data_IF_096338602277
#
_entry.id   IF_096338602277
#
_cell.length_a   1.000
_cell.length_b   1.000
_cell.length_c   1.000
_cell.angle_alpha   90.00
_cell.angle_beta   90.00
_cell.angle_gamma   90.00
#
_symmetry.space_group_name_H-M   'P 1'
#
loop_
_entity.id
_entity.type
_entity.pdbx_description
1 polymer ?
#
# COMPACT_ATOMS: atom_id res chain seq x y z
N UNK A 1 -7.12 0.03 26.05
CA UNK A 1 -6.30 0.46 25.00
C UNK A 1 -7.00 1.12 24.45
N UNK A 2 -7.29 2.19 24.15
CA UNK A 2 -8.10 3.34 23.03
C UNK A 2 -8.37 2.92 21.73
N UNK A 3 -9.59 3.64 20.73
CA UNK A 3 -9.41 3.41 19.52
C UNK A 3 -8.56 3.33 18.69
N UNK A 4 -7.50 4.15 19.23
CA UNK A 4 -6.27 3.93 17.78
C UNK A 4 -5.53 3.19 18.55
N UNK A 5 -5.16 2.59 19.51
CA UNK A 5 -4.17 1.23 20.27
C UNK A 5 -4.91 0.32 19.13
N UNK A 6 -5.97 0.00 19.30
CA UNK A 6 -6.63 -1.49 19.05
C UNK A 6 -6.51 -1.22 17.24
N UNK A 7 -6.45 -0.02 16.66
CA UNK A 7 -7.04 -0.36 15.42
C UNK A 7 -5.56 -0.28 15.00
N UNK A 8 -4.47 0.21 15.36
CA UNK A 8 -2.68 0.00 15.47
C UNK A 8 -2.24 -1.63 15.61
N UNK A 9 -3.33 -2.13 16.38
CA UNK A 9 -2.98 -3.55 16.54
C UNK A 9 -3.54 -4.38 15.40
N UNK A 10 -4.65 -4.03 15.47
CA UNK A 10 -5.43 -4.81 13.97
C UNK A 10 -4.51 -4.82 12.94
N UNK A 11 -3.89 -3.75 12.49
CA UNK A 11 -3.23 -3.26 11.37
C UNK A 11 -1.76 -4.37 11.44
N UNK A 12 -0.97 -4.10 12.52
CA UNK A 12 0.00 -4.99 13.00
C UNK A 12 -0.23 -6.73 12.94
N UNK A 13 -1.79 -7.22 13.35
CA UNK A 13 -2.17 -8.37 13.28
C UNK A 13 -2.50 -8.82 11.66
N UNK A 14 -3.07 -8.22 10.83
CA UNK A 14 -3.23 -8.03 9.56
C UNK A 14 -2.00 -8.47 8.55
N UNK A 15 -0.88 -7.77 8.75
CA UNK A 15 0.38 -7.71 8.19
C UNK A 15 0.52 -7.50 6.29
N UNK A 16 -0.81 -7.77 5.56
CA UNK A 16 -0.43 -8.06 4.31
C UNK A 16 -1.77 -7.47 3.71
N UNK A 17 -1.47 -6.34 2.81
CA UNK A 17 -2.55 -5.54 2.34
C UNK A 17 -2.30 -5.34 0.48
N UNK A 18 -3.28 -5.32 0.19
CA UNK A 18 -3.80 -4.99 -0.89
C UNK A 18 -3.57 -3.16 -1.40
N UNK A 19 -2.90 -2.70 -2.26
CA UNK A 19 -3.05 -1.55 -2.85
C UNK A 19 -3.35 -1.29 -4.41
N UNK A 20 -4.84 -0.69 -4.77
CA UNK A 20 -5.23 -0.63 -5.80
C UNK A 20 -5.26 1.04 -6.73
N UNK A 21 -4.24 1.11 -7.07
CA UNK A 21 -4.41 2.16 -7.96
C UNK A 21 -5.26 2.08 -9.37
N UNK A 22 -6.33 3.17 -9.45
CA UNK A 22 -6.93 2.70 -10.60
C UNK A 22 -7.75 4.29 -11.02
N UNK A 23 -7.19 4.53 -12.41
CA UNK A 23 -8.35 6.12 -12.70
C UNK A 23 -8.34 5.64 -14.13
N UNK A 24 -8.68 7.33 -14.56
CA UNK A 24 -8.64 7.66 -16.23
C UNK A 24 -7.34 7.16 -16.36
N UNK A 25 -6.20 7.24 -15.98
CA UNK A 25 -4.74 6.36 -16.81
C UNK A 25 -4.99 5.32 -16.51
N UNK A 26 -5.64 4.28 -16.68
CA UNK A 26 -5.96 2.94 -16.58
C UNK A 26 -5.64 2.75 -18.20
N UNK A 27 -6.68 3.65 -18.77
CA UNK A 27 -7.16 3.56 -20.51
C UNK A 27 -5.85 3.93 -21.12
N UNK A 28 -4.76 5.04 -20.93
CA UNK A 28 -3.35 5.65 -21.07
C UNK A 28 -2.71 3.98 -21.33
N UNK A 29 -2.91 3.51 -20.52
CA UNK A 29 -2.12 2.18 -19.88
C UNK A 29 -0.61 2.00 -20.21
N UNK A 30 -0.05 3.18 -19.85
CA UNK A 30 1.70 4.00 -19.75
C UNK A 30 1.72 4.37 -18.60
N UNK A 31 1.52 3.80 -17.00
CA UNK A 31 1.40 4.71 -15.77
C UNK A 31 0.83 5.43 -14.65
N UNK A 32 0.14 5.97 -13.82
CA UNK A 32 -0.48 6.37 -13.44
C UNK A 32 -0.42 8.39 -13.50
N UNK A 33 1.21 8.48 -13.99
CA UNK A 33 1.69 9.87 -13.97
C UNK A 33 1.88 9.81 -15.61
N UNK A 34 0.82 8.88 -16.17
CA UNK A 34 1.22 9.77 -17.85
C UNK A 34 0.74 11.44 -18.06
N UNK A 35 -0.63 11.67 -17.36
CA UNK A 35 -0.52 12.92 -17.62
C UNK A 35 0.18 14.01 -17.33
N UNK A 36 1.12 14.08 -16.00
CA UNK A 36 2.67 14.62 -15.78
C UNK A 36 3.57 14.31 -16.32
N UNK A 37 4.21 13.25 -16.97
CA UNK A 37 5.14 12.63 -17.58
C UNK A 37 4.88 13.50 -18.84
N UNK A 38 4.13 12.76 -19.45
CA UNK A 38 3.58 13.47 -21.50
C UNK A 38 3.53 14.91 -21.43
N UNK A 39 3.07 15.41 -20.13
CA UNK A 39 2.88 17.14 -19.93
C UNK A 39 1.16 17.56 -20.92
N UNK A 40 0.55 16.34 -20.30
CA UNK A 40 -0.87 16.74 -21.10
C UNK A 40 -1.80 17.83 -20.43
N UNK A 41 -2.37 18.50 -21.40
CA UNK A 41 -3.69 19.48 -20.52
C UNK A 41 -4.27 18.80 -20.98
N UNK A 42 -5.36 19.53 -20.10
CA UNK A 42 -7.38 18.83 -19.51
C UNK A 42 -8.16 18.32 -21.28
N UNK A 43 -7.68 19.20 -22.30
CA UNK A 43 -8.26 18.70 -23.26
C UNK A 43 -7.65 17.59 -23.57
N UNK A 44 -6.24 17.69 -23.77
CA UNK A 44 -5.74 16.22 -24.22
C UNK A 44 -5.74 15.04 -23.19
N UNK A 45 -5.94 15.19 -22.24
CA UNK A 45 -6.82 14.08 -21.37
C UNK A 45 -7.96 14.02 -21.27
N UNK A 46 -8.40 15.02 -21.84
CA UNK A 46 -10.47 14.69 -21.56
C UNK A 46 -11.34 13.24 -22.29
N UNK A 47 -10.59 12.53 -23.64
CA UNK A 47 -10.36 11.42 -24.33
C UNK A 47 -10.99 9.95 -22.87
N UNK A 48 -9.87 10.16 -22.11
CA UNK A 48 -9.81 9.25 -21.28
C UNK A 48 -10.81 9.34 -20.28
N UNK A 49 -11.44 10.64 -19.79
CA UNK A 49 -12.79 10.60 -19.27
C UNK A 49 -14.04 10.12 -20.29
N UNK A 50 -14.06 11.01 -21.86
CA UNK A 50 -15.35 10.44 -22.14
C UNK A 50 -15.59 9.10 -22.81
N UNK A 51 -14.15 7.89 -22.77
CA UNK A 51 -14.07 6.93 -22.61
C UNK A 51 -14.26 5.98 -21.73
N UNK A 52 -14.34 6.38 -20.45
CA UNK A 52 -14.37 5.50 -19.13
C UNK A 52 -15.39 4.52 -18.98
N UNK A 53 -15.23 3.40 -19.15
CA UNK A 53 -16.48 2.94 -19.69
C UNK A 53 -15.69 1.08 -19.12
N UNK A 54 -15.65 0.99 -17.30
CA UNK A 54 -15.18 -0.31 -17.04
C UNK A 54 -16.17 -1.30 -16.83
N UNK A 55 -16.47 -1.45 -18.43
CA UNK A 55 -17.67 -2.98 -17.91
C UNK A 55 -17.17 -4.13 -17.80
N UNK A 56 -16.09 -4.21 -17.76
CA UNK A 56 -15.45 -5.93 -16.80
C UNK A 56 -15.22 -5.52 -15.49
N UNK A 57 -15.78 -4.23 -14.27
CA UNK A 57 -15.08 -3.99 -13.09
C UNK A 57 -16.24 -4.92 -12.39
N UNK A 58 -15.23 -6.08 -11.87
CA UNK A 58 -15.84 -7.02 -10.82
C UNK A 58 -15.24 -6.93 -9.63
N UNK A 59 -15.88 -6.04 -8.69
CA UNK A 59 -15.02 -6.07 -7.25
C UNK A 59 -14.91 -7.22 -6.32
N UNK A 60 -16.13 -8.41 -6.14
CA UNK A 60 -16.08 -9.37 -5.86
C UNK A 60 -15.25 -10.25 -6.65
N UNK A 61 -14.39 -10.05 -7.73
CA UNK A 61 -13.53 -10.82 -8.33
C UNK A 61 -12.27 -10.34 -7.81
N UNK A 62 -12.30 -9.10 -7.53
CA UNK A 62 -11.19 -8.18 -6.80
C UNK A 62 -10.92 -8.94 -5.53
N UNK A 63 -11.82 -8.74 -4.46
CA UNK A 63 -11.90 -9.43 -3.48
C UNK A 63 -11.85 -10.52 -3.13
N UNK A 64 -11.86 -11.35 -3.79
CA UNK A 64 -11.86 -13.18 -3.37
C UNK A 64 -10.39 -13.14 -4.18
N UNK A 65 -9.51 -12.86 -5.29
CA UNK A 65 -8.26 -12.45 -5.88
C UNK A 65 -7.35 -12.07 -4.09
N UNK A 66 -7.66 -11.24 -3.87
CA UNK A 66 -7.05 -10.56 -2.65
C UNK A 66 -6.85 -11.16 -1.55
N UNK A 67 -8.10 -11.98 -1.37
CA UNK A 67 -8.68 -12.93 -0.08
C UNK A 67 -7.45 -14.15 -0.22
N UNK A 68 -7.88 -14.86 -1.81
CA UNK A 68 -6.54 -16.09 -1.94
C UNK A 68 -5.27 -15.44 -1.75
N UNK A 69 -4.76 -14.29 -2.11
CA UNK A 69 -3.51 -14.43 -1.54
C UNK A 69 -2.81 -13.99 -0.44
N UNK A 70 -4.00 -13.90 1.06
CA UNK A 70 -3.61 -13.46 1.85
C UNK A 70 -3.98 -12.77 2.55
N UNK A 71 -4.49 -11.65 1.61
CA UNK A 71 -4.25 -10.19 1.84
C UNK A 71 -5.67 -9.97 2.82
N UNK A 72 -5.53 -9.13 4.14
CA UNK A 72 -6.89 -8.98 5.14
C UNK A 72 -7.39 -7.69 5.09
N UNK A 73 -6.97 -6.72 4.14
CA UNK A 73 -7.43 -5.36 4.25
C UNK A 73 -6.76 -4.95 2.93
N UNK A 74 -7.81 -3.64 2.00
CA UNK A 74 -7.18 -3.38 0.76
C UNK A 74 -7.57 -1.62 0.74
N UNK A 75 -6.38 -0.84 -0.12
CA UNK A 75 -6.47 0.27 -0.02
C UNK A 75 -6.57 0.73 -1.51
N UNK A 76 -7.72 1.33 -1.84
CA UNK A 76 -7.57 1.99 -3.35
C UNK A 76 -8.01 3.47 -3.40
N UNK A 77 -7.43 3.44 -4.37
CA UNK A 77 -7.24 5.08 -5.00
C UNK A 77 -9.12 5.58 -5.33
N UNK A 78 -8.80 6.38 -4.20
CA UNK A 78 -10.85 7.31 -4.76
C UNK A 78 -10.44 8.42 -5.37
N UNK A 79 -9.40 8.85 -5.89
CA UNK A 79 -8.81 9.97 -6.40
C UNK A 79 -7.52 9.86 -6.68
N UNK A 80 -6.87 10.16 -7.25
CA UNK A 80 -5.14 10.69 -7.81
C UNK A 80 -5.36 11.65 -8.36
N UNK A 81 -3.88 12.41 -8.40
CA UNK A 81 -3.59 13.28 -8.52
C UNK A 81 -3.55 13.91 -10.02
N UNK A 82 -4.85 13.27 -10.96
CA UNK A 82 -5.33 13.72 -11.91
C UNK A 82 -6.80 14.58 -11.94
N UNK A 83 -7.03 14.35 -10.63
CA UNK A 83 -8.38 14.41 -9.80
C UNK A 83 -9.91 13.82 -10.09
N UNK A 84 -9.62 12.84 -10.70
CA UNK A 84 -10.59 12.03 -11.28
C UNK A 84 -11.59 11.30 -9.95
N UNK A 85 -12.90 11.62 -9.43
CA UNK A 85 -13.08 10.82 -8.63
C UNK A 85 -13.88 9.47 -8.76
N UNK A 86 -13.59 8.58 -8.15
CA UNK A 86 -14.03 7.20 -8.57
C UNK A 86 -15.55 7.06 -7.65
N UNK A 87 -16.12 7.86 -7.08
CA UNK A 87 -17.92 7.90 -6.37
C UNK A 87 -18.09 8.93 -6.80
N UNK A 88 -19.77 9.21 -7.01
CA UNK A 88 -20.39 9.80 -6.86
C UNK A 88 -20.20 11.39 -6.13
N UNK A 89 -19.71 12.04 -5.92
CA UNK A 89 -18.87 13.25 -5.28
C UNK A 89 -19.76 14.69 -5.59
N UNK A 90 -20.27 14.90 -4.57
CA UNK A 90 -21.35 16.20 -4.57
C UNK A 90 -20.69 17.65 -5.28
N UNK A 91 -19.07 17.59 -5.07
CA UNK A 91 -18.42 18.32 -5.27
C UNK A 91 -17.69 18.68 -6.68
N UNK A 92 -17.90 17.71 -7.13
CA UNK A 92 -17.07 17.95 -9.14
C UNK A 92 -18.15 17.00 -9.62
N UNK A 93 -18.02 17.68 -11.07
CA UNK A 93 -18.78 16.63 -12.00
C UNK A 93 -17.64 15.99 -12.49
N UNK A 94 -15.98 15.58 -12.37
CA UNK A 94 -15.09 15.36 -12.51
C UNK A 94 -14.94 13.67 -12.10
N UNK A 95 -15.87 12.89 -12.67
CA UNK A 95 -16.10 12.09 -11.32
C UNK A 95 -16.93 11.08 -12.57
N UNK A 96 -16.85 9.38 -12.04
CA UNK A 96 -17.11 8.12 -12.19
C UNK A 96 -18.38 7.73 -12.89
N UNK A 97 -19.47 8.62 -11.72
CA UNK A 97 -20.87 8.88 -12.34
C UNK A 97 -21.30 9.73 -13.89
N UNK A 98 -20.32 10.57 -14.29
CA UNK A 98 -20.45 11.80 -15.27
C UNK A 98 -19.60 10.62 -16.59
N UNK A 99 -19.44 9.98 -16.56
CA UNK A 99 -18.32 9.20 -17.56
C UNK A 99 -19.44 8.24 -18.09
N UNK A 100 -19.28 7.74 -19.32
CA UNK A 100 -20.16 6.81 -20.06
C UNK A 100 -20.21 5.51 -18.73
N UNK A 101 -19.74 5.29 -18.30
CA UNK A 101 -19.94 4.11 -16.95
C UNK A 101 -21.01 4.31 -16.26
N UNK A 102 -21.39 5.96 -15.98
CA UNK A 102 -22.34 6.11 -14.73
C UNK A 102 -22.99 5.81 -13.80
N UNK A 103 -22.01 5.07 -13.06
CA UNK A 103 -21.73 4.61 -12.15
C UNK A 103 -21.03 4.50 -10.51
N UNK A 104 -21.38 5.08 -9.47
CA UNK A 104 -20.38 4.77 -8.31
C UNK A 104 -19.17 3.10 -8.35
N UNK A 105 -18.15 3.78 -7.83
CA UNK A 105 -17.05 2.65 -7.88
C UNK A 105 -16.45 2.41 -6.59
N UNK A 106 -16.61 3.35 -6.04
CA UNK A 106 -16.29 2.80 -4.37
C UNK A 106 -17.32 2.27 -3.27
N UNK A 107 -18.45 2.06 -3.90
CA UNK A 107 -19.56 1.86 -3.14
C UNK A 107 -19.94 0.10 -3.16
N UNK A 108 -20.00 -0.43 -4.02
CA UNK A 108 -19.74 -1.89 -4.94
C UNK A 108 -18.41 -2.81 -4.59
N UNK A 109 -16.64 -1.70 -4.39
CA UNK A 109 -15.47 -2.00 -3.51
C UNK A 109 -15.83 -2.50 -2.38
N UNK A 110 -16.13 -1.65 -1.46
CA UNK A 110 -16.64 -1.77 0.05
C UNK A 110 -17.22 -2.82 0.22
N UNK A 111 -18.59 -3.15 -0.41
CA UNK A 111 -19.20 -3.92 -0.07
C UNK A 111 -18.99 -5.67 -0.42
N UNK A 112 -18.28 -5.46 -1.48
CA UNK A 112 -17.27 -6.97 -1.73
C UNK A 112 -16.01 -6.75 -0.91
N UNK A 113 -15.51 -6.34 -0.97
CA UNK A 113 -14.32 -6.31 -0.23
C UNK A 113 -14.80 -6.66 1.40
N UNK A 114 -15.82 -6.13 2.05
CA UNK A 114 -16.28 -6.56 3.25
C UNK A 114 -16.92 -7.76 3.43
N UNK A 115 -17.45 -8.43 2.38
CA UNK A 115 -18.03 -9.95 2.31
C UNK A 115 -17.08 -10.27 2.33
N UNK A 116 -16.05 -10.56 1.72
CA UNK A 116 -15.00 -11.24 2.10
C UNK A 116 -14.14 -10.79 3.38
N UNK A 117 -14.83 -10.23 4.72
CA UNK A 117 -13.93 -9.86 5.31
C UNK A 117 -12.61 -9.15 5.36
N UNK A 118 -12.61 -8.22 4.40
CA UNK A 118 -11.07 -7.68 4.00
C UNK A 118 -11.46 -6.36 5.08
N UNK A 119 -10.47 -5.39 5.36
CA UNK A 119 -10.27 -4.74 5.72
C UNK A 119 -10.75 -3.33 5.08
N UNK A 120 -10.87 -2.35 4.99
CA UNK A 120 -11.04 -0.85 3.79
C UNK A 120 -10.47 0.15 3.96
N UNK A 121 -9.37 0.65 3.14
CA UNK A 121 -8.76 2.08 2.76
C UNK A 121 -9.13 2.64 1.94
N UNK A 122 -8.83 3.99 1.79
CA UNK A 122 -8.88 4.57 1.25
C UNK A 122 -7.97 5.51 0.70
N UNK A 123 -7.14 5.59 -0.40
CA UNK A 123 -6.24 6.14 -0.68
C UNK A 123 -6.91 7.48 -1.35
N UNK A 124 -5.94 9.01 -1.04
CA UNK A 124 -6.35 9.89 -1.54
C UNK A 124 -5.74 10.92 -1.83
N UNK A 125 -5.34 11.85 -2.85
CA UNK A 125 -4.60 12.57 -3.41
C UNK A 125 -4.65 13.67 -2.80
N UNK A 126 -3.69 14.53 -2.64
CA UNK A 126 -3.75 15.83 -1.69
C UNK A 126 -3.50 17.06 -2.73
N UNK A 127 -2.83 16.69 -4.01
CA UNK A 127 -2.73 17.32 -5.29
C UNK A 127 -4.25 17.14 -6.05
N UNK A 128 -3.77 17.97 -6.51
CA UNK A 128 -5.42 17.70 -8.16
C UNK A 128 -5.08 18.87 -9.17
N UNK A 129 -4.66 18.04 -10.22
CA UNK A 129 -4.26 18.93 -11.38
C UNK A 129 -5.33 19.42 -11.85
N UNK A 130 -6.49 18.67 -11.92
CA UNK A 130 -7.94 19.37 -12.49
C UNK A 130 -8.65 20.48 -12.01
N UNK A 131 -8.49 20.50 -10.68
CA UNK A 131 -9.53 21.93 -10.14
C UNK A 131 -8.93 22.95 -10.12
N UNK A 132 -9.90 23.50 -10.57
CA UNK A 132 -9.49 25.02 -10.98
C UNK A 132 -9.09 25.96 -10.05
N UNK A 133 -9.00 25.54 -9.14
CA UNK A 133 -8.83 26.13 -7.72
C UNK A 133 -7.43 25.46 -7.01
N UNK A 134 -7.02 24.53 -7.92
CA UNK A 134 -5.39 24.17 -7.21
C UNK A 134 -4.35 24.78 -8.09
N UNK A 135 -3.49 25.52 -7.08
CA UNK A 135 -2.42 26.30 -8.33
C UNK A 135 -1.22 25.75 -8.50
N UNK A 136 -0.89 25.85 -9.68
CA UNK A 136 0.22 24.96 -10.45
C UNK A 136 1.58 25.14 -9.38
N UNK A 137 1.88 23.59 -9.10
CA UNK A 137 2.84 23.68 -8.45
C UNK A 137 4.24 22.77 -9.21
N UNK A 138 4.99 21.91 -8.88
CA UNK A 138 6.54 21.71 -9.25
C UNK A 138 6.37 20.46 -10.04
N UNK A 139 4.88 19.77 -9.79
CA UNK A 139 4.59 18.32 -10.51
C UNK A 139 3.25 18.92 -11.42
N UNK A 140 2.92 19.73 -11.68
CA UNK A 140 1.75 19.72 -11.78
C UNK A 140 2.15 19.68 -13.76
N UNK A 141 1.27 18.86 -14.76
CA UNK A 141 1.56 18.62 -16.03
C UNK A 141 2.02 20.17 -17.03
N UNK A 142 1.18 20.64 -16.36
CA UNK A 142 1.46 22.29 -17.13
C UNK A 142 2.51 23.30 -16.49
N UNK A 143 3.71 22.73 -15.32
CA UNK A 143 4.33 23.69 -14.78
C UNK A 143 5.00 23.92 -15.80
N UNK A 144 6.10 24.02 -17.24
CA UNK A 144 6.64 24.47 -17.83
C UNK A 144 5.74 25.33 -18.93
N UNK A 145 4.32 25.40 -19.02
CA UNK A 145 4.06 26.37 -19.63
C UNK A 145 3.81 27.36 -19.16
N UNK A 146 4.48 28.60 -19.22
CA UNK A 146 4.59 30.32 -18.61
C UNK A 146 2.91 30.97 -18.81
N UNK A 147 2.62 30.84 -19.96
CA UNK A 147 1.39 31.84 -19.82
C UNK A 147 0.11 30.56 -19.57
N UNK A 148 -0.04 29.67 -19.06
CA UNK A 148 -0.77 28.84 -18.20
C UNK A 148 -0.58 29.14 -16.73
N UNK A 149 0.85 29.42 -16.12
CA UNK A 149 1.05 29.93 -15.33
C UNK A 149 0.57 31.13 -14.67
N UNK A 150 0.90 31.70 -15.61
CA UNK A 150 -0.04 33.70 -15.52
C UNK A 150 -1.14 33.55 -15.36
N UNK A 151 -2.00 32.51 -16.89
CA UNK A 151 -3.35 32.82 -16.55
C UNK A 151 -3.72 32.44 -15.26
N UNK A 152 -3.10 31.12 -14.74
CA UNK A 152 -3.71 30.47 -13.50
C UNK A 152 -3.19 31.00 -12.06
N UNK A 153 -2.26 32.35 -12.13
CA UNK A 153 -2.18 32.73 -10.78
C UNK A 153 -2.47 33.34 -9.69
N UNK A 154 -4.12 33.56 -10.15
CA UNK A 154 -5.51 33.27 -9.13
C UNK A 154 -6.02 32.72 -8.50
N UNK A 155 -5.35 31.30 -8.84
CA UNK A 155 -6.05 30.20 -8.24
C UNK A 155 -5.84 30.18 -6.80
N UNK A 156 -6.92 29.93 -5.39
CA UNK A 156 -7.14 30.16 -4.39
C UNK A 156 -6.65 28.44 -3.75
N UNK A 157 -5.90 28.38 -3.11
CA UNK A 157 -5.33 27.07 -2.65
C UNK A 157 -6.39 27.07 -0.87
N UNK A 158 -6.81 27.90 -0.45
CA UNK A 158 -7.93 27.65 0.55
C UNK A 158 -9.17 26.96 -0.23
N UNK A 159 -9.83 27.58 -0.94
CA UNK A 159 -10.84 26.94 -1.62
C UNK A 159 -10.97 25.83 -2.21
N UNK A 160 -9.33 24.95 -2.55
CA UNK A 160 -8.84 24.01 -2.91
C UNK A 160 -9.10 22.47 -1.76
N UNK A 161 -8.92 23.30 -0.27
CA UNK A 161 -8.54 22.82 0.98
C UNK A 161 -10.16 22.54 1.34
N UNK A 162 -10.98 23.42 1.26
CA UNK A 162 -12.63 23.41 1.56
C UNK A 162 -12.96 22.37 0.92
N UNK A 163 -12.70 22.33 -0.47
CA UNK A 163 -12.94 20.91 -0.90
C UNK A 163 -12.18 19.55 -1.00
N UNK A 164 -11.15 19.33 -0.98
CA UNK A 164 -10.26 18.53 -0.18
C UNK A 164 -10.41 17.73 0.95
N UNK A 165 -11.38 18.99 1.75
CA UNK A 165 -11.85 18.37 2.99
C UNK A 165 -13.34 17.32 2.84
N UNK A 166 -14.16 18.54 2.27
CA UNK A 166 -15.72 17.62 1.62
C UNK A 166 -15.06 16.31 1.11
N UNK A 167 -14.20 16.36 0.14
CA UNK A 167 -14.10 15.11 0.00
C UNK A 167 -13.92 14.31 0.63
N UNK A 168 -12.87 14.11 1.54
CA UNK A 168 -12.72 13.27 2.34
C UNK A 168 -13.76 12.96 3.49
N UNK A 169 -14.38 13.87 3.86
CA UNK A 169 -15.97 13.82 4.37
C UNK A 169 -16.79 12.91 3.95
N UNK A 170 -17.13 12.96 2.48
CA UNK A 170 -17.97 12.33 1.61
C UNK A 170 -17.43 10.82 1.84
N UNK A 171 -16.39 10.79 1.51
CA UNK A 171 -15.64 9.31 1.89
C UNK A 171 -15.73 8.78 2.94
N UNK A 172 -15.71 9.38 4.09
CA UNK A 172 -16.03 8.78 5.75
C UNK A 172 -17.38 9.04 6.16
N UNK A 173 -18.17 9.25 5.23
CA UNK A 173 -19.33 9.73 5.88
C UNK A 173 -20.43 8.39 5.05
N UNK A 174 -20.30 8.58 3.68
CA UNK A 174 -21.15 7.58 2.34
C UNK A 174 -21.01 6.31 2.69
N UNK A 175 -19.52 5.75 3.00
CA UNK A 175 -19.27 4.14 3.00
C UNK A 175 -18.94 3.16 3.94
N UNK A 176 -19.72 3.67 5.66
CA UNK A 176 -19.26 3.39 6.53
C UNK A 176 -17.97 3.04 7.41
N UNK A 177 -17.66 2.64 8.43
CA UNK A 177 -16.51 2.48 8.64
C UNK A 177 -14.91 1.98 7.88
N UNK A 178 -14.18 2.81 8.09
CA UNK A 178 -12.88 2.84 7.00
C UNK A 178 -11.63 2.32 7.70
N UNK A 179 -10.85 1.90 7.86
CA UNK A 179 -9.71 1.38 8.96
C UNK A 179 -8.63 2.10 8.32
N UNK A 180 -8.33 2.24 7.23
CA UNK A 180 -7.43 3.33 6.84
C UNK A 180 -7.82 4.89 5.89
N UNK A 181 -7.29 5.79 5.78
CA UNK A 181 -7.20 7.01 5.38
C UNK A 181 -5.51 7.47 4.67
N UNK A 182 -5.36 6.91 3.82
CA UNK A 182 -4.27 7.09 2.88
C UNK A 182 -3.92 8.27 2.14
N UNK A 183 -3.56 9.56 2.83
CA UNK A 183 -3.27 10.57 2.04
C UNK A 183 -1.88 10.92 1.86
N UNK A 184 -1.91 11.62 0.58
CA UNK A 184 -0.65 11.40 -0.62
C UNK A 184 -0.07 12.58 -1.06
N UNK A 185 1.02 13.25 -1.22
CA UNK A 185 1.86 13.90 -2.11
C UNK A 185 1.68 15.49 -1.07
N UNK A 186 2.47 15.40 0.10
CA UNK A 186 2.97 16.49 0.64
C UNK A 186 4.42 16.82 0.07
N UNK A 187 5.10 18.23 -0.22
CA UNK A 187 6.40 18.25 -0.62
C UNK A 187 6.87 19.91 -0.24
N UNK A 188 7.07 20.03 0.89
CA UNK A 188 6.74 22.09 0.96
C UNK A 188 8.22 22.35 0.37
N UNK A 189 9.05 21.49 -0.36
CA UNK A 189 10.28 22.45 -0.47
C UNK A 189 10.40 21.92 -1.95
N UNK A 190 9.27 22.10 -3.18
CA UNK A 190 9.18 21.55 -4.16
C UNK A 190 9.12 23.19 -4.93
N UNK A 191 10.13 23.36 -6.01
CA UNK A 191 10.57 24.11 -6.89
C UNK A 191 9.90 23.94 -8.57
N UNK A 192 9.84 24.86 -8.91
CA UNK A 192 9.56 25.20 -10.77
C UNK A 192 11.83 24.84 -10.88
N UNK A 193 11.29 24.79 -12.38
CA UNK A 193 13.23 24.53 -12.76
C UNK A 193 13.62 25.84 -12.93
N UNK A 194 13.07 26.96 -12.48
CA UNK A 194 13.34 28.61 -12.35
C UNK A 194 13.94 28.71 -10.82
N UNK A 195 13.95 27.63 -10.16
CA UNK A 195 13.72 27.88 -8.59
C UNK A 195 12.95 28.61 -7.74
N UNK A 196 11.64 29.08 -8.51
CA UNK A 196 10.28 29.79 -7.81
C UNK A 196 10.11 28.56 -6.70
N UNK A 197 9.89 28.90 -5.23
CA UNK A 197 9.18 27.85 -4.66
C UNK A 197 7.63 27.39 -5.61
N UNK A 198 7.29 26.03 -5.41
CA UNK A 198 5.99 25.51 -5.99
C UNK A 198 5.96 24.31 -4.87
N UNK A 199 5.95 24.23 -3.86
CA UNK A 199 5.59 23.24 -3.18
C UNK A 199 4.39 23.29 -2.38
N UNK A 200 4.30 22.25 -1.63
CA UNK A 200 2.51 22.26 -1.28
C UNK A 200 2.81 21.31 0.29
N UNK A 201 2.31 21.86 1.19
CA UNK A 201 2.43 21.21 2.65
C UNK A 201 1.17 21.14 3.91
N UNK A 202 1.80 21.01 4.89
CA UNK A 202 1.01 21.10 5.55
C UNK A 202 -0.47 22.52 5.44
N UNK A 203 -0.03 23.79 5.77
CA UNK A 203 -0.62 25.14 5.80
C UNK A 203 -1.46 24.93 4.46
N UNK A 204 -1.22 24.71 3.53
CA UNK A 204 -2.00 24.17 2.18
C UNK A 204 -3.17 23.39 2.19
N UNK A 205 -2.64 22.47 3.11
CA UNK A 205 -3.78 21.36 3.13
C UNK A 205 -4.77 21.42 4.19
N UNK A 206 -4.30 22.41 5.41
CA UNK A 206 -4.71 22.77 6.75
C UNK A 206 -5.02 21.35 7.67
N UNK A 207 -3.50 20.51 7.34
CA UNK A 207 -3.45 19.32 7.86
C UNK A 207 -4.41 18.71 8.69
N UNK A 208 -3.89 19.80 10.19
CA UNK A 208 -4.28 19.48 11.24
C UNK A 208 -5.87 19.51 11.73
N UNK A 209 -6.42 20.76 10.86
CA UNK A 209 -8.14 20.60 10.74
C UNK A 209 -8.47 19.31 10.17
N UNK A 210 -7.76 18.97 8.85
CA UNK A 210 -8.11 18.02 8.16
C UNK A 210 -8.18 16.61 9.05
N UNK A 211 -6.96 16.28 10.00
CA UNK A 211 -6.90 15.30 10.56
C UNK A 211 -7.49 15.24 11.86
N UNK A 212 -7.68 16.37 12.40
CA UNK A 212 -9.15 16.39 13.75
C UNK A 212 -10.27 15.64 13.15
N UNK A 213 -10.87 16.74 12.22
CA UNK A 213 -12.13 15.78 10.95
C UNK A 213 -12.14 14.66 11.11
N UNK A 214 -11.11 13.76 10.42
CA UNK A 214 -11.12 12.67 10.59
C UNK A 214 -11.33 11.95 11.55
N UNK A 215 -10.41 12.71 12.51
CA UNK A 215 -10.60 12.13 14.26
C UNK A 215 -12.56 11.89 14.35
N UNK A 216 -12.72 12.84 14.00
CA UNK A 216 -14.36 13.55 14.98
C UNK A 216 -14.97 12.25 14.22
N UNK A 217 -14.98 12.08 12.57
CA UNK A 217 -15.99 11.37 11.84
C UNK A 217 -15.53 9.85 12.14
N UNK A 218 -14.52 9.49 12.53
CA UNK A 218 -14.13 7.93 12.47
C UNK A 218 -12.79 7.82 13.96
N UNK A 219 -13.20 7.74 15.07
CA UNK A 219 -11.89 7.87 16.09
C UNK A 219 -11.26 6.69 16.17
N UNK A 220 -11.44 5.75 15.24
CA UNK A 220 -10.46 4.76 14.90
C UNK A 220 -9.97 4.31 13.77
N UNK A 221 -10.17 5.01 12.76
CA UNK A 221 -9.00 5.24 11.65
C UNK A 221 -7.74 5.56 11.58
N UNK A 222 -7.31 4.99 11.04
CA UNK A 222 -5.59 5.14 10.65
C UNK A 222 -5.34 6.34 9.75
N UNK A 223 -4.22 7.01 9.97
CA UNK A 223 -4.22 8.21 8.59
C UNK A 223 -2.45 7.86 8.96
N UNK A 224 -1.98 7.58 7.70
CA UNK A 224 -0.19 7.60 7.32
C UNK A 224 0.41 9.05 7.83
N UNK A 225 1.57 9.15 7.01
CA UNK A 225 2.47 10.06 7.39
C UNK A 225 2.79 11.39 6.32
N UNK A 226 1.59 11.13 5.32
CA UNK A 226 1.88 11.97 4.53
C UNK A 226 1.18 13.51 4.13
N UNK A 227 0.82 13.44 5.08
CA UNK A 227 0.24 15.34 5.34
C UNK A 227 0.87 16.44 6.22
N UNK A 228 2.25 15.85 5.89
CA UNK A 228 3.35 17.02 6.30
C UNK A 228 2.87 17.68 7.71
N UNK A 229 2.45 16.16 8.70
CA UNK A 229 2.35 15.96 9.68
C UNK A 229 2.34 14.79 10.34
N UNK A 230 2.74 14.02 11.38
CA UNK A 230 2.73 13.10 12.79
C UNK A 230 1.26 12.01 12.39
N UNK A 231 1.85 10.78 11.23
CA UNK A 231 0.44 10.35 11.21
C UNK A 231 0.74 9.08 12.29
N UNK A 232 -0.38 8.10 11.98
CA UNK A 232 -0.51 6.72 13.14
C UNK A 232 0.88 6.01 12.35
N UNK A 233 1.04 5.76 11.11
CA UNK A 233 2.44 4.81 10.85
C UNK A 233 2.76 5.56 9.84
N UNK A 234 4.38 5.01 9.19
CA UNK A 234 5.19 5.38 8.28
C UNK A 234 4.92 4.60 7.06
N UNK A 235 5.63 5.54 5.85
CA UNK A 235 4.93 4.58 4.90
C UNK A 235 5.93 4.61 3.59
N UNK A 236 7.05 3.60 3.87
CA UNK A 236 8.68 3.20 3.07
C UNK A 236 7.77 2.97 1.35
N UNK A 237 8.17 4.09 0.80
CA UNK A 237 7.75 3.29 -0.72
C UNK A 237 9.00 3.00 -1.49
N UNK A 238 8.83 1.88 -2.53
CA UNK A 238 9.59 1.04 -3.14
C UNK A 238 10.90 0.98 -2.40
N UNK A 239 11.02 0.52 -1.12
CA UNK A 239 12.43 -0.19 -0.40
C UNK A 239 11.85 -0.87 0.78
N UNK A 240 12.50 -1.17 0.98
CA UNK A 240 12.27 -2.28 2.01
C UNK A 240 13.11 -1.93 3.58
N UNK A 241 12.54 -1.24 4.75
CA UNK A 241 13.76 -0.42 5.66
C UNK A 241 14.85 -1.60 6.21
N UNK A 242 15.72 -1.09 6.39
CA UNK A 242 17.01 -1.91 6.80
C UNK A 242 16.63 -2.81 8.55
N UNK A 243 15.87 -2.07 9.31
CA UNK A 243 15.31 -2.53 10.63
C UNK A 243 13.89 -1.88 11.15
N UNK A 244 13.79 -2.22 12.46
CA UNK A 244 12.37 -1.24 12.72
C UNK A 244 12.31 0.15 12.30
N UNK A 245 11.42 1.24 12.02
CA UNK A 245 11.45 2.12 11.67
C UNK A 245 10.94 2.89 13.39
N UNK A 246 11.27 3.95 13.44
CA UNK A 246 11.24 5.03 14.48
C UNK A 246 11.01 6.16 13.85
N UNK A 247 10.51 6.77 15.38
CA UNK A 247 10.15 8.47 14.65
C UNK A 247 10.21 8.90 16.74
N UNK A 248 11.53 9.36 16.28
CA UNK A 248 11.66 10.96 17.82
C UNK A 248 13.01 9.33 18.60
N UNK A 249 13.40 8.37 18.11
CA UNK A 249 13.77 7.05 18.53
C UNK A 249 12.50 5.91 19.39
N UNK A 250 11.23 5.99 18.97
CA UNK A 250 10.51 5.32 19.56
C UNK A 250 10.12 4.57 18.38
N UNK A 251 9.89 3.18 18.73
CA UNK A 251 9.20 2.08 17.35
C UNK A 251 8.22 2.62 16.94
N UNK A 252 7.48 2.92 15.53
CA UNK A 252 6.19 3.06 14.57
C UNK A 252 6.32 1.94 13.82
N UNK A 253 4.57 1.97 14.03
CA UNK A 253 4.29 1.04 13.30
C UNK A 253 4.71 1.45 11.19
N UNK A 254 4.68 0.84 10.49
CA UNK A 254 4.81 0.91 9.34
C UNK A 254 4.35 0.48 8.42
N UNK A 255 4.25 0.69 7.11
CA UNK A 255 3.78 -0.02 5.73
C UNK A 255 4.56 0.04 4.73
N UNK A 256 5.08 -0.82 4.04
CA UNK A 256 6.08 -0.85 2.89
C UNK A 256 5.07 -0.91 2.09
N UNK A 257 4.92 0.39 0.88
CA UNK A 257 3.56 0.17 -0.49
C UNK A 257 5.03 -0.12 -1.35
N UNK A 258 4.62 -1.22 -2.13
CA UNK A 258 5.41 -1.95 -3.48
C UNK A 258 4.69 -2.28 -4.45
N UNK A 259 5.41 -2.17 -5.83
CA UNK A 259 4.77 -2.02 -6.63
C UNK A 259 4.90 -3.87 -7.24
N UNK A 260 4.37 -4.15 -8.29
CA UNK A 260 4.54 -5.47 -9.05
C UNK A 260 5.57 -5.25 -9.77
N UNK A 261 5.71 -4.47 -10.51
CA UNK A 261 6.48 -4.15 -11.69
C UNK A 261 6.85 -2.61 -11.95
N UNK A 262 7.22 -2.04 -10.89
CA UNK A 262 7.88 -0.40 -11.03
C UNK A 262 6.52 0.84 -11.48
N UNK A 263 5.37 0.11 -11.63
CA UNK A 263 4.61 1.01 -11.95
C UNK A 263 3.25 0.88 -11.21
N UNK A 264 2.37 2.11 -10.28
CA UNK A 264 1.12 1.96 -9.12
C UNK A 264 -0.18 1.71 -10.01
N UNK A 265 -0.06 2.36 -11.39
CA UNK A 265 -1.35 2.32 -12.50
C UNK A 265 -0.85 1.10 -13.93
N UNK A 266 -1.76 0.74 -14.00
CA UNK A 266 -1.80 -0.34 -15.72
C UNK A 266 -1.05 0.29 -16.41
N UNK A 267 0.32 -0.40 -16.62
CA UNK A 267 0.62 -0.54 -17.84
C UNK A 267 1.24 -1.89 -18.40
N UNK A 268 0.53 -1.90 -19.63
CA UNK A 268 0.21 -2.61 -20.59
C UNK A 268 1.98 -2.77 -20.90
N UNK A 269 2.52 -2.41 -21.08
CA UNK A 269 3.83 -2.85 -21.87
C UNK A 269 5.05 -2.91 -20.89
N UNK A 270 4.81 -2.82 -19.81
CA UNK A 270 6.14 -2.97 -18.83
C UNK A 270 6.25 -4.30 -18.37
N UNK A 271 7.46 -4.88 -18.43
CA UNK A 271 7.91 -6.40 -18.68
C UNK A 271 8.80 -7.01 -17.34
N UNK A 272 9.22 -5.82 -16.63
CA UNK A 272 10.27 -5.78 -15.39
C UNK A 272 9.08 -5.97 -14.01
N UNK A 273 8.45 -7.47 -13.96
CA UNK A 273 7.45 -7.83 -12.83
C UNK A 273 8.44 -8.79 -12.22
N UNK A 274 8.10 -7.89 -10.47
CA UNK A 274 8.92 -9.20 -9.72
C UNK A 274 8.42 -10.56 -9.76
N UNK A 275 9.34 -11.62 -9.49
CA UNK A 275 9.05 -12.99 -9.00
C UNK A 275 8.40 -13.45 -7.57
N UNK A 276 7.55 -14.26 -8.07
CA UNK A 276 6.90 -14.19 -6.87
C UNK A 276 7.32 -14.78 -5.45
N UNK A 277 8.62 -14.69 -5.44
CA UNK A 277 9.62 -15.52 -4.51
C UNK A 277 10.16 -14.38 -3.92
N UNK A 278 10.60 -13.40 -4.67
CA UNK A 278 11.23 -11.90 -4.05
C UNK A 278 9.86 -11.12 -3.35
N UNK A 279 8.49 -11.18 -4.02
CA UNK A 279 7.55 -10.74 -3.22
C UNK A 279 7.38 -11.59 -1.96
N UNK A 280 7.50 -12.59 -1.61
CA UNK A 280 7.42 -13.34 -0.29
C UNK A 280 8.36 -13.00 0.69
N UNK A 281 9.42 -12.92 0.16
CA UNK A 281 10.87 -12.59 0.36
C UNK A 281 10.52 -10.84 1.36
N UNK A 282 10.10 -10.41 0.54
CA UNK A 282 9.55 -8.79 0.79
C UNK A 282 8.44 -8.67 2.20
N UNK A 283 7.94 -9.28 1.88
CA UNK A 283 6.32 -9.66 3.15
C UNK A 283 6.95 -10.01 4.40
N UNK A 284 7.67 -11.14 4.41
CA UNK A 284 8.47 -11.58 5.76
C UNK A 284 9.43 -10.61 6.01
N UNK A 285 10.44 -10.13 5.19
CA UNK A 285 11.65 -9.21 5.79
C UNK A 285 10.77 -7.93 6.23
N UNK A 286 9.45 -7.55 6.04
CA UNK A 286 8.33 -6.83 6.41
C UNK A 286 8.27 -6.77 7.92
N UNK A 287 7.26 -7.93 8.09
CA UNK A 287 6.63 -8.73 9.58
C UNK A 287 7.94 -9.00 10.33
N UNK A 288 8.97 -9.28 9.86
CA UNK A 288 10.62 -9.72 10.81
C UNK A 288 11.04 -8.34 11.45
N UNK A 289 10.58 -7.14 10.96
CA UNK A 289 10.92 -5.85 11.49
C UNK A 289 9.78 -5.02 12.24
N UNK A 290 8.75 -5.99 12.56
CA UNK A 290 7.41 -5.22 12.82
C UNK A 290 6.82 -4.56 11.58
N UNK A 291 6.55 -4.10 10.56
CA UNK A 291 6.57 -3.70 9.15
C UNK A 291 4.94 -4.65 8.48
N UNK A 292 4.06 -4.42 7.74
CA UNK A 292 3.19 -4.69 7.15
C UNK A 292 4.04 -4.23 5.54
N UNK A 293 3.29 -5.15 4.52
CA UNK A 293 3.29 -5.09 3.44
C UNK A 293 2.18 -4.49 2.90
N UNK A 294 1.74 -3.35 1.93
CA UNK A 294 0.74 -2.90 1.02
C UNK A 294 1.43 -3.08 -0.74
N UNK A 295 0.58 -4.51 -1.23
CA UNK A 295 1.43 -4.91 -2.76
C UNK A 295 -0.24 -4.28 -3.48
N UNK A 296 0.99 -3.52 -4.19
CA UNK A 296 0.04 -2.67 -5.50
C UNK A 296 -1.00 -3.52 -6.76
N UNK A 297 -1.68 -3.71 -7.15
CA UNK A 297 -2.32 -3.63 -8.79
C UNK A 297 -2.78 -2.51 -9.35
N UNK A 298 -2.50 -2.69 -10.26
CA UNK A 298 -3.29 -1.85 -11.18
C UNK A 298 -4.15 -2.17 -12.47
N UNK A 299 -5.44 -2.54 -12.13
CA UNK A 299 -6.59 -2.52 -12.79
C UNK A 299 -6.28 -2.09 -14.32
N UNK A 300 -6.42 -2.77 -15.46
CA UNK A 300 -6.73 -2.35 -16.65
C UNK A 300 -7.68 -1.55 -16.63
N UNK A 301 -8.40 -0.48 -17.82
CA UNK A 301 -9.11 0.42 -18.21
C UNK A 301 -10.93 -0.31 -18.50
N UNK A 302 -10.34 -1.29 -18.61
CA UNK A 302 -11.99 -2.17 -18.07
C UNK A 302 -12.44 -2.79 -16.73
N UNK A 303 -11.41 -2.30 -16.15
CA UNK A 303 -11.65 -2.94 -14.78
C UNK A 303 -11.03 -4.28 -13.87
N UNK A 304 -10.28 -4.90 -15.13
CA UNK A 304 -10.10 -6.07 -14.47
C UNK A 304 -8.38 -6.47 -14.17
N UNK A 305 -8.38 -7.04 -13.07
CA UNK A 305 -7.07 -7.20 -12.48
C UNK A 305 -5.99 -7.70 -13.97
N UNK A 306 -4.91 -7.35 -14.67
CA UNK A 306 -3.81 -7.95 -15.09
C UNK A 306 -3.65 -9.48 -14.94
N UNK A 307 -3.56 -10.73 -16.22
CA UNK A 307 -3.00 -12.02 -16.26
C UNK A 307 -2.38 -12.07 -15.54
N UNK A 308 -1.38 -11.08 -15.60
CA UNK A 308 0.09 -11.34 -14.63
C UNK A 308 -0.25 -10.86 -13.14
N UNK A 309 -0.34 -10.12 -12.99
CA UNK A 309 -0.97 -9.77 -11.61
C UNK A 309 -1.59 -10.59 -10.59
N UNK A 310 -2.93 -11.21 -11.53
CA UNK A 310 -3.60 -12.51 -10.77
C UNK A 310 -2.36 -13.83 -10.61
N UNK A 311 -1.64 -14.45 -11.88
CA UNK A 311 -0.88 -15.20 -11.24
C UNK A 311 0.26 -15.23 -10.42
N UNK A 312 0.86 -13.81 -10.38
CA UNK A 312 1.70 -13.35 -9.21
C UNK A 312 0.85 -13.30 -7.79
N UNK A 313 -0.49 -13.17 -7.74
CA UNK A 313 -1.53 -12.85 -6.23
C UNK A 313 -1.72 -14.25 -5.94
N UNK A 314 -1.86 -15.51 -7.21
CA UNK A 314 -2.18 -17.21 -7.19
C UNK A 314 -1.02 -17.44 -6.16
N UNK A 315 0.27 -17.31 -6.63
CA UNK A 315 1.71 -18.00 -6.37
C UNK A 315 2.05 -17.47 -5.15
N UNK A 316 1.76 -16.27 -4.69
CA UNK A 316 1.55 -15.78 -3.14
C UNK A 316 0.68 -16.61 -2.41
N UNK A 317 -0.42 -16.73 -3.02
CA UNK A 317 -1.77 -17.57 -2.00
C UNK A 317 -1.01 -18.66 -2.10
N UNK A 318 -0.73 -19.33 -2.61
CA UNK A 318 -0.05 -20.92 -2.58
C UNK A 318 0.62 -20.91 -1.60
N UNK A 319 1.45 -20.24 -1.66
CA UNK A 319 2.55 -19.84 -0.70
C UNK A 319 1.76 -19.29 1.06
N UNK A 320 1.18 -18.81 1.13
CA UNK A 320 0.66 -17.98 2.32
C UNK A 320 -0.17 -19.25 2.56
N UNK A 321 -0.88 -20.15 2.04
CA UNK A 321 -1.98 -21.30 2.74
C UNK A 321 -1.28 -22.19 3.34
N UNK A 322 -0.18 -22.25 3.39
CA UNK A 322 1.02 -23.10 3.93
C UNK A 322 1.28 -22.62 4.92
N UNK A 323 2.26 -21.33 4.86
CA UNK A 323 3.02 -20.54 5.81
C UNK A 323 2.15 -19.20 6.57
N UNK A 324 0.63 -18.81 6.00
CA UNK A 324 0.54 -17.65 7.00
C UNK A 324 0.57 -17.68 8.52
N UNK A 325 0.55 -18.96 9.52
CA UNK A 325 1.00 -19.06 10.75
C UNK A 325 2.44 -17.86 11.04
N UNK A 326 3.23 -17.64 10.04
CA UNK A 326 4.70 -17.62 9.93
C UNK A 326 4.21 -15.95 10.09
N UNK A 327 2.96 -15.12 9.70
CA UNK A 327 2.99 -14.14 9.00
C UNK A 327 1.92 -12.79 9.84
N UNK A 328 0.07 -13.89 10.13
CA UNK A 328 -0.46 -13.11 10.67
C UNK A 328 0.31 -13.02 12.26
N UNK A 329 -0.56 -11.98 12.85
CA UNK A 329 -0.15 -11.80 13.95
C UNK A 329 1.41 -11.81 14.59
N UNK A 330 2.72 -12.32 13.50
CA UNK A 330 4.00 -12.36 14.08
C UNK A 330 4.61 -10.71 14.01
N UNK A 331 5.87 -10.78 14.50
CA UNK A 331 6.54 -9.62 14.61
C UNK A 331 7.78 -10.11 14.83
N UNK A 332 9.05 -8.85 14.93
CA UNK A 332 10.44 -9.72 14.99
C UNK A 332 10.58 -10.35 16.23
N UNK A 333 11.58 -11.20 15.97
CA UNK A 333 11.97 -11.84 17.42
C UNK A 333 13.25 -11.42 18.58
N UNK A 334 13.04 -12.07 19.27
CA UNK A 334 14.06 -12.08 20.10
C UNK A 334 16.01 -12.34 19.62
N UNK A 335 15.93 -12.62 18.59
CA UNK A 335 17.19 -14.01 18.31
C UNK A 335 17.34 -13.36 17.01
N UNK A 336 18.42 -13.41 17.27
CA UNK A 336 19.31 -13.11 15.67
C UNK A 336 19.37 -14.06 14.45
N UNK A 337 18.77 -13.70 13.40
CA UNK A 337 18.64 -14.89 12.75
C UNK A 337 20.17 -15.43 11.61
N UNK A 338 20.31 -16.05 11.13
CA UNK A 338 21.30 -16.85 10.57
C UNK A 338 21.47 -15.72 9.21
N UNK A 339 22.29 -15.47 8.23
CA UNK A 339 22.62 -15.26 6.95
C UNK A 339 21.57 -16.04 6.55
N UNK A 340 21.18 -15.45 5.31
CA UNK A 340 20.34 -15.74 4.00
C UNK A 340 18.91 -15.85 4.80
N UNK A 341 18.88 -15.72 6.10
CA UNK A 341 17.47 -16.34 7.00
C UNK A 341 16.24 -14.86 7.82
N UNK A 342 15.29 -15.05 7.91
CA UNK A 342 14.83 -14.09 8.61
C UNK A 342 13.99 -15.03 10.04
N UNK A 343 14.04 -14.58 10.92
CA UNK A 343 12.55 -14.80 12.31
C UNK A 343 11.45 -13.80 12.18
N UNK A 344 10.43 -14.04 11.95
CA UNK A 344 9.63 -14.35 12.70
C UNK A 344 8.77 -14.87 13.94
N UNK A 345 7.93 -13.94 14.81
CA UNK A 345 7.58 -14.77 16.33
C UNK A 345 6.48 -14.44 16.38
N UNK A 346 5.29 -15.28 17.08
CA UNK A 346 4.48 -14.80 17.87
C UNK A 346 4.23 -15.68 19.32
N UNK A 347 3.99 -15.10 20.27
CA UNK A 347 4.23 -15.56 21.41
C UNK A 347 5.67 -16.52 21.49
N UNK A 348 5.90 -18.18 22.36
CA UNK A 348 6.11 -18.99 22.58
C UNK A 348 6.54 -19.72 21.07
N UNK A 349 6.21 -18.96 19.68
CA UNK A 349 6.78 -19.51 18.31
C UNK A 349 7.34 -19.08 17.68
N UNK A 350 8.72 -19.62 17.22
CA UNK A 350 9.75 -18.86 16.81
C UNK A 350 9.47 -19.20 14.94
N UNK A 351 9.51 -18.89 14.12
CA UNK A 351 9.18 -19.29 12.59
C UNK A 351 10.71 -18.87 12.30
N UNK A 352 11.51 -19.90 11.41
CA UNK A 352 12.09 -19.68 10.60
C UNK A 352 12.14 -19.51 9.13
N UNK A 353 12.57 -18.47 8.42
CA UNK A 353 12.55 -18.08 7.15
C UNK A 353 14.15 -18.26 6.40
N UNK A 354 14.15 -19.62 5.61
CA UNK A 354 15.42 -19.54 4.77
C UNK A 354 15.44 -19.39 3.73
N UNK A 355 16.43 -18.23 3.19
CA UNK A 355 16.08 -17.95 1.66
C UNK A 355 17.16 -18.51 1.06
N UNK A 356 18.34 -18.89 1.96
CA UNK A 356 19.26 -19.81 0.75
C UNK A 356 19.86 -21.13 2.02
N UNK A 357 19.34 -22.26 1.39
CA UNK A 357 20.11 -23.44 2.01
C UNK A 357 21.35 -23.43 1.95
N UNK A 358 22.24 -23.26 3.28
CA UNK A 358 23.63 -23.85 3.74
C UNK A 358 23.78 -25.03 3.37
N UNK A 359 24.38 -25.86 2.26
CA UNK A 359 24.34 -27.42 2.21
C UNK A 359 23.50 -28.38 3.06
N UNK A 360 24.62 -28.27 4.19
CA UNK A 360 23.68 -29.29 5.06
C UNK A 360 23.27 -29.11 6.64
N UNK A 361 23.73 -28.48 7.12
CA UNK A 361 23.60 -27.04 8.37
C UNK A 361 23.23 -26.27 8.71
N UNK A 362 22.13 -25.71 9.50
CA UNK A 362 21.70 -24.02 10.14
C UNK A 362 22.32 -24.36 10.95
N UNK A 363 23.09 -23.22 11.41
CA UNK A 363 23.35 -22.71 12.77
C UNK A 363 22.31 -21.74 13.48
N UNK A 364 21.81 -21.98 14.31
CA UNK A 364 20.56 -20.75 15.07
C UNK A 364 21.47 -20.74 16.39
N UNK A 365 22.50 -19.49 16.57
CA UNK A 365 22.66 -19.02 17.84
C UNK A 365 21.93 -18.36 18.37
N UNK A 366 22.14 -18.91 20.41
CA UNK A 366 21.67 -18.16 21.06
C UNK A 366 20.37 -19.32 21.58
N UNK A 367 20.02 -20.97 20.55
CA UNK A 367 18.70 -21.05 20.93
C UNK A 367 18.98 -23.12 21.62
N UNK A 368 19.78 -22.90 21.65
CA UNK A 368 19.83 -24.15 23.12
C UNK A 368 19.32 -24.01 24.42
N UNK A 369 18.59 -25.18 24.82
CA UNK A 369 17.88 -25.35 25.68
C UNK A 369 16.12 -24.81 25.67
N UNK A 370 16.37 -23.73 24.50
CA UNK A 370 15.14 -22.86 24.80
C UNK A 370 14.66 -23.59 23.67
N UNK A 371 14.75 -24.29 22.49
CA UNK A 371 13.78 -25.20 21.72
C UNK A 371 13.16 -26.57 22.25
N UNK A 372 11.76 -26.77 22.18
CA UNK A 372 11.39 -27.57 22.66
C UNK A 372 11.06 -29.14 21.39
N UNK A 373 10.81 -28.53 20.67
CA UNK A 373 10.42 -28.95 19.30
C UNK A 373 10.59 -28.41 17.52
N UNK A 374 10.92 -28.94 16.87
CA UNK A 374 11.07 -27.86 15.13
C UNK A 374 9.75 -29.33 14.55
N UNK A 375 9.53 -28.68 13.82
CA UNK A 375 8.92 -29.12 12.25
C UNK A 375 9.16 -27.73 11.15
N UNK A 376 8.61 -28.61 10.19
CA UNK A 376 8.57 -27.76 8.16
C UNK A 376 6.54 -27.48 8.88
N UNK A 377 6.41 -25.87 8.30
CA UNK A 377 5.33 -25.49 8.19
C UNK A 377 4.21 -26.17 7.30
N UNK A 378 5.05 -26.66 5.99
CA UNK A 378 4.10 -27.14 4.57
C UNK A 378 3.28 -28.71 5.00
N UNK A 379 4.02 -29.28 5.72
CA UNK A 379 3.43 -31.07 5.98
C UNK A 379 3.64 -30.98 7.57
N UNK A 380 4.19 -30.42 8.20
CA UNK A 380 4.83 -30.62 10.21
C UNK A 380 5.26 -31.36 10.37
N UNK A 381 5.98 -32.21 9.06
CA UNK A 381 7.45 -33.13 9.37
C UNK A 381 8.38 -32.55 10.29
N UNK A 382 8.70 -33.41 11.61
CA UNK A 382 9.88 -32.94 12.55
C UNK A 382 11.06 -32.73 11.69
N UNK A 383 11.72 -31.56 12.21
CA UNK A 383 13.45 -31.48 11.82
C UNK A 383 13.86 -31.66 12.78
N UNK A 384 14.97 -32.69 12.72
CA UNK A 384 15.89 -32.88 13.72
C UNK A 384 17.11 -31.84 14.69
N UNK A 385 16.79 -31.49 15.69
CA UNK A 385 17.79 -30.17 16.33
C UNK A 385 18.54 -31.42 17.10
N UNK A 386 19.88 -30.89 16.85
CA UNK A 386 21.38 -31.28 17.47
C UNK A 386 21.40 -30.14 18.67
N UNK A 387 21.94 -30.24 19.70
CA UNK A 387 22.57 -29.48 20.55
C UNK A 387 24.48 -30.02 20.66
N UNK A 388 25.20 -29.12 20.23
CA UNK A 388 26.55 -29.07 20.39
C UNK A 388 26.97 -28.59 20.99
N UNK A 389 27.92 -28.99 22.27
CA UNK A 389 28.63 -28.42 23.46
C UNK A 389 30.01 -27.79 22.98
N UNK A 390 29.98 -26.62 22.02
CA UNK A 390 31.07 -26.05 21.93
C UNK A 390 31.13 -24.83 22.08
N UNK A 391 31.77 -24.46 23.31
CA UNK A 391 31.65 -23.07 24.21
C UNK A 391 30.89 -21.42 23.17
N UNK A 392 30.63 -21.57 21.98
CA UNK A 392 30.31 -19.76 21.27
C UNK A 392 29.50 -20.43 20.76
N UNK A 393 29.11 -21.49 19.62
CA UNK A 393 28.31 -21.77 18.82
C UNK A 393 28.04 -23.08 19.00
N UNK A 394 26.30 -22.89 18.83
CA UNK A 394 25.30 -24.24 19.08
C UNK A 394 25.57 -24.92 17.51
N UNK A 395 25.20 -25.66 17.15
CA UNK A 395 24.69 -26.56 15.57
C UNK A 395 23.78 -27.19 15.79
N UNK A 396 22.82 -26.55 14.99
CA UNK A 396 21.37 -27.34 14.71
C UNK A 396 21.18 -27.91 13.60
N UNK A 397 20.97 -29.68 13.37
CA UNK A 397 21.55 -29.82 12.02
C UNK A 397 19.85 -30.07 11.66
N UNK A 398 19.04 -29.89 10.72
CA UNK A 398 18.30 -29.95 10.04
C UNK A 398 18.60 -30.97 9.69
N UNK A 399 17.13 -32.71 9.50
CA UNK A 399 17.58 -33.64 9.42
C UNK A 399 17.22 -34.13 7.83
N UNK A 400 17.87 -34.65 6.78
CA UNK A 400 17.57 -35.17 5.61
C UNK A 400 16.61 -34.19 4.51
N UNK A 401 17.83 -33.24 3.84
CA UNK A 401 17.04 -33.04 2.41
C UNK A 401 16.87 -34.05 1.61
N UNK A 402 15.73 -34.23 1.32
CA UNK A 402 15.36 -35.16 0.18
C UNK A 402 16.43 -35.58 -1.13
N UNK A 403 17.26 -36.54 -1.52
CA UNK A 403 18.21 -36.12 -2.32
C UNK A 403 17.37 -35.47 -3.63
N UNK A 404 17.05 -34.44 -4.70
CA UNK A 404 16.66 -34.84 -5.36
C UNK A 404 17.15 -32.79 -6.35
#
# INVERSE_FOLDING_TARGET
MDAQEQAIARLRDRRFGLFIHWGLYALAARHEWVKNLEQLTDEQYQPYFDHFEPDLYDPTAWARAAKAAGMRYAVLTSKHHEGFALWDSDLTDYKATKTPWGKDLIGPFVEAFRAEGLGIGFYHSLIDWHHPEFPVDAVHPQRNDLEFRKATAGRDVAKYADYLHGQVEELLTRYGPVDVMWLDFSYPDGTFADGTPAGKGRNDWRSEQLLARIRELQPGILVNDRLDIPGDFLTPEQYQPAGPMTRDGRPMPWEACQTLNGSWGYDRDNLDWKPVDMLIRMLIDSVSKDGNLLLNVGPTGRGEFDPRALRTLHGIGEWMRLNSRSIYGCGPAEFTPPADCRYTQRGNRLYLHVFAWPMRHLHLPGLAGRLRYAQFLHDASEVKVTVHASGTAQNTRMGGLPEG
#
